data_IF_559753200656
#
_entry.id   IF_559753200656
#
_cell.length_a   1.000
_cell.length_b   1.000
_cell.length_c   1.000
_cell.angle_alpha   90.00
_cell.angle_beta   90.00
_cell.angle_gamma   90.00
#
_symmetry.space_group_name_H-M   'P 1'
#
loop_
_entity.id
_entity.type
_entity.pdbx_description
1 polymer ?
#
# COMPACT_ATOMS: atom_id res chain seq x y z
N UNK A 1 22.46 3.19 18.76
CA UNK A 1 22.85 1.78 19.51
C UNK A 1 24.09 1.55 18.34
N UNK A 2 25.08 0.41 18.86
CA UNK A 2 26.21 0.17 18.26
C UNK A 2 25.58 -1.74 17.86
N UNK A 3 25.80 -1.74 17.05
CA UNK A 3 25.82 -3.08 15.92
C UNK A 3 26.18 -4.26 16.89
N UNK A 4 27.40 -4.45 17.66
CA UNK A 4 27.81 -5.80 18.52
C UNK A 4 26.82 -5.70 20.05
N UNK A 5 26.61 -4.45 20.31
CA UNK A 5 25.66 -4.03 21.51
C UNK A 5 24.28 -5.07 20.90
N UNK A 6 23.67 -4.25 19.67
CA UNK A 6 22.29 -5.19 19.27
C UNK A 6 22.20 -6.41 18.72
N UNK A 7 22.91 -7.20 18.65
CA UNK A 7 23.49 -8.45 18.24
C UNK A 7 23.53 -9.51 19.80
N UNK A 8 23.55 -8.90 20.53
CA UNK A 8 23.85 -9.63 22.06
C UNK A 8 22.49 -9.63 22.95
N UNK A 9 21.67 -8.65 22.50
CA UNK A 9 19.98 -8.89 22.67
C UNK A 9 19.67 -9.91 22.57
N UNK A 10 18.27 -10.26 23.88
CA UNK A 10 17.22 -11.32 22.96
C UNK A 10 16.25 -10.90 22.41
N UNK A 11 15.35 -11.82 21.99
CA UNK A 11 14.21 -11.34 20.57
C UNK A 11 13.33 -10.40 21.33
N UNK A 12 13.06 -11.01 22.78
CA UNK A 12 12.16 -9.73 23.65
C UNK A 12 12.62 -8.23 24.02
N UNK A 13 14.03 -8.54 24.17
CA UNK A 13 14.67 -6.74 24.46
C UNK A 13 14.92 -6.19 23.48
N UNK A 14 14.42 -6.73 22.19
CA UNK A 14 14.68 -6.50 20.79
C UNK A 14 13.42 -5.70 20.69
N UNK A 15 12.37 -6.46 20.71
CA UNK A 15 11.04 -5.94 20.58
C UNK A 15 10.46 -4.94 21.38
N UNK A 16 11.41 -4.57 22.46
CA UNK A 16 10.70 -3.49 23.37
C UNK A 16 11.82 -2.04 22.99
N UNK A 17 12.94 -2.98 22.09
CA UNK A 17 14.08 -1.33 21.71
C UNK A 17 14.15 -0.89 20.11
N UNK A 18 13.51 -1.92 19.24
CA UNK A 18 13.81 -1.82 18.04
C UNK A 18 12.64 -0.45 17.67
N UNK A 19 11.15 -0.21 17.99
CA UNK A 19 10.59 0.44 17.63
C UNK A 19 10.73 2.14 18.54
N UNK A 20 11.55 2.41 19.13
CA UNK A 20 12.67 3.41 19.75
C UNK A 20 13.82 4.14 18.75
N UNK A 21 14.67 3.25 18.54
CA UNK A 21 15.64 3.17 18.14
C UNK A 21 15.89 3.48 16.96
N UNK A 22 16.17 5.31 16.95
CA UNK A 22 16.75 6.08 15.78
C UNK A 22 17.87 5.63 14.71
N UNK A 23 19.09 5.31 15.89
CA UNK A 23 20.47 5.16 15.54
C UNK A 23 20.56 3.82 15.20
N UNK A 24 21.51 2.66 14.21
CA UNK A 24 22.27 1.90 14.55
C UNK A 24 23.41 1.70 13.78
N UNK A 25 24.44 1.93 14.73
CA UNK A 25 25.82 2.58 14.31
C UNK A 25 26.60 1.29 13.97
N UNK A 26 27.41 1.28 12.86
CA UNK A 26 28.72 -0.13 13.15
C UNK A 26 27.61 -1.27 12.52
N UNK A 27 26.60 -1.44 12.04
CA UNK A 27 25.95 -2.49 11.55
C UNK A 27 26.25 -3.23 11.12
N UNK A 28 26.13 -4.60 11.02
CA UNK A 28 26.42 -5.92 9.97
C UNK A 28 24.98 -6.00 9.18
N UNK A 29 25.57 -6.19 7.66
CA UNK A 29 24.09 -6.83 7.20
C UNK A 29 23.22 -7.26 7.89
N UNK A 30 23.80 -8.65 8.50
CA UNK A 30 23.00 -9.37 9.69
C UNK A 30 21.77 -8.48 10.57
N UNK A 31 22.54 -7.50 11.35
CA UNK A 31 21.97 -6.41 11.83
C UNK A 31 20.82 -5.89 11.87
N UNK A 32 21.06 -5.66 10.30
CA UNK A 32 20.25 -5.00 9.51
C UNK A 32 18.79 -5.81 9.01
N UNK A 33 19.07 -6.91 8.82
CA UNK A 33 18.08 -8.23 8.79
C UNK A 33 17.32 -8.15 10.08
N UNK A 34 17.79 -8.72 10.85
CA UNK A 34 16.87 -9.04 12.50
C UNK A 34 16.36 -7.51 12.89
N UNK A 35 16.74 -6.17 12.10
CA UNK A 35 16.03 -4.84 13.09
C UNK A 35 14.70 -5.14 12.23
N UNK A 36 14.79 -5.36 10.82
CA UNK A 36 13.27 -5.22 9.71
C UNK A 36 12.29 -6.57 9.93
N UNK A 37 13.01 -7.69 10.51
CA UNK A 37 12.23 -9.27 11.10
C UNK A 37 11.79 -8.50 11.93
N UNK A 38 12.31 -7.71 13.27
CA UNK A 38 11.72 -7.66 14.51
C UNK A 38 10.46 -6.17 14.39
N UNK A 39 10.64 -5.04 13.49
CA UNK A 39 9.82 -4.13 13.05
C UNK A 39 8.68 -5.05 12.65
N UNK A 40 8.49 -5.80 11.76
CA UNK A 40 7.47 -6.70 10.81
C UNK A 40 7.28 -7.56 11.86
N UNK A 41 7.29 -7.88 12.75
CA UNK A 41 6.81 -9.17 13.74
C UNK A 41 5.73 -8.08 14.61
N UNK A 42 6.61 -6.69 15.14
CA UNK A 42 5.40 -6.05 15.59
C UNK A 42 4.33 -5.28 15.14
N UNK A 43 3.70 -6.20 13.69
CA UNK A 43 2.92 -5.49 13.11
C UNK A 43 3.36 -3.87 12.20
N UNK A 44 4.24 -3.64 12.08
CA UNK A 44 4.88 -2.49 10.95
C UNK A 44 5.11 -2.53 9.68
N UNK A 45 5.09 -1.72 9.05
CA UNK A 45 4.73 -1.30 7.68
C UNK A 45 6.44 -0.85 7.13
N UNK A 46 7.30 -1.46 7.06
CA UNK A 46 8.85 -1.47 6.85
C UNK A 46 9.23 -1.55 5.19
N UNK A 47 10.01 0.00 5.24
CA UNK A 47 10.71 0.19 4.09
C UNK A 47 12.28 0.48 4.20
N UNK A 48 13.03 -0.66 3.08
CA UNK A 48 14.23 -0.30 3.31
C UNK A 48 15.14 0.41 2.45
N UNK A 49 15.91 0.98 2.57
CA UNK A 49 16.79 1.83 1.66
C UNK A 49 18.20 1.48 1.21
N UNK A 50 18.99 0.92 0.23
CA UNK A 50 20.63 0.08 0.52
C UNK A 50 20.55 0.60 -1.03
N UNK A 51 22.12 0.30 -0.96
CA UNK A 51 22.81 0.25 -2.17
C UNK A 51 23.63 -0.86 -2.51
N UNK A 52 24.43 -1.37 -1.54
CA UNK A 52 25.38 -2.61 -1.20
C UNK A 52 24.51 -3.72 -1.91
N UNK A 53 25.14 -5.07 -2.21
CA UNK A 53 25.01 -6.71 -2.01
C UNK A 53 24.78 -6.61 -0.66
N UNK A 54 25.23 -6.30 0.19
CA UNK A 54 25.11 -6.63 1.59
C UNK A 54 23.80 -6.38 2.12
N UNK A 55 23.25 -5.14 1.69
CA UNK A 55 21.72 -4.96 1.91
C UNK A 55 20.56 -5.97 1.45
N UNK A 56 21.38 -6.60 0.22
CA UNK A 56 20.33 -7.09 -0.68
C UNK A 56 19.06 -8.34 0.08
N UNK A 57 19.61 -9.06 1.38
CA UNK A 57 18.59 -9.88 2.18
C UNK A 57 17.64 -8.90 3.20
N UNK A 58 18.06 -7.56 3.47
CA UNK A 58 17.29 -6.74 4.32
C UNK A 58 16.09 -6.02 3.17
N UNK A 59 16.52 -5.82 2.07
CA UNK A 59 16.03 -5.26 1.04
C UNK A 59 14.60 -5.94 0.66
N UNK A 60 15.14 -6.81 0.46
CA UNK A 60 14.00 -8.49 0.07
C UNK A 60 13.05 -8.73 0.80
N UNK A 61 13.29 -8.74 2.40
CA UNK A 61 12.26 -9.24 3.24
C UNK A 61 11.66 -7.98 3.86
N UNK A 62 12.11 -6.45 3.74
CA UNK A 62 11.28 -5.60 3.94
C UNK A 62 10.10 -5.13 2.80
N UNK A 63 8.80 -4.74 3.71
CA UNK A 63 7.36 -5.07 2.46
C UNK A 63 7.96 -3.86 1.26
N UNK A 64 9.01 -2.95 1.66
CA UNK A 64 9.12 -2.02 0.25
C UNK A 64 10.47 -1.77 0.31
N UNK A 65 11.69 -2.30 -0.77
CA UNK A 65 13.11 -2.20 -0.61
C UNK A 65 12.93 -1.11 -1.86
N UNK A 66 14.05 0.04 -1.41
CA UNK A 66 14.51 0.39 -2.46
C UNK A 66 16.06 0.85 -2.37
N UNK A 67 16.20 1.02 -3.93
CA UNK A 67 17.39 0.78 -4.41
C UNK A 67 18.53 1.88 -4.69
N UNK A 68 19.33 2.38 -4.66
CA UNK A 68 19.88 3.31 -5.18
C UNK A 68 20.40 3.15 -7.09
N UNK A 69 19.76 3.88 -7.44
CA UNK A 69 20.18 3.70 -8.78
C UNK A 69 21.24 4.34 -9.29
N UNK A 70 21.93 4.98 -8.79
CA UNK A 70 23.16 5.55 -9.92
C UNK A 70 24.37 5.07 -9.01
N UNK A 71 24.44 4.94 -7.59
CA UNK A 71 25.52 4.47 -6.63
C UNK A 71 25.23 2.92 -6.34
N UNK A 72 23.98 2.36 -6.36
CA UNK A 72 23.50 0.98 -6.14
C UNK A 72 24.28 -0.30 -6.95
N UNK A 73 24.97 -0.76 -6.31
CA UNK A 73 25.09 -2.69 -6.78
C UNK A 73 23.93 -2.78 -8.12
N UNK A 74 24.16 -4.02 -9.01
CA UNK A 74 23.35 -4.54 -9.52
C UNK A 74 22.78 -5.58 -8.53
N UNK A 75 23.16 -6.41 -8.08
CA UNK A 75 22.38 -7.47 -7.04
C UNK A 75 21.38 -6.40 -6.04
N UNK A 76 21.74 -5.53 -5.12
CA UNK A 76 20.91 -4.27 -4.95
C UNK A 76 19.93 -3.63 -5.73
N UNK A 77 19.71 -3.52 -6.63
CA UNK A 77 18.67 -3.16 -7.79
C UNK A 77 17.44 -4.32 -7.97
N UNK A 78 18.32 -5.56 -8.48
CA UNK A 78 17.42 -6.49 -8.41
C UNK A 78 16.95 -7.42 -7.17
N UNK A 79 17.43 -7.05 -5.87
CA UNK A 79 16.34 -7.43 -4.65
C UNK A 79 15.43 -5.94 -4.06
N UNK A 80 15.70 -5.11 -4.63
CA UNK A 80 14.56 -3.98 -4.32
C UNK A 80 13.22 -4.09 -5.00
N UNK A 81 12.03 -3.17 -4.21
CA UNK A 81 11.08 -3.03 -5.43
C UNK A 81 11.01 -1.86 -6.61
N UNK A 82 11.47 -1.03 -5.81
CA UNK A 82 11.61 0.23 -6.65
C UNK A 82 13.50 0.62 -6.48
N UNK A 83 13.54 1.78 -7.40
CA UNK A 83 14.97 2.20 -7.64
C UNK A 83 14.83 3.57 -7.98
N UNK A 84 15.38 4.38 -7.24
CA UNK A 84 15.88 5.72 -7.23
C UNK A 84 16.42 6.12 -7.95
N UNK A 85 16.13 6.96 -9.25
CA UNK A 85 17.02 6.96 -10.60
C UNK A 85 18.08 8.67 -10.25
N UNK A 86 17.79 8.83 -9.17
CA UNK A 86 17.98 10.36 -8.99
C UNK A 86 18.88 10.49 -7.37
N UNK A 87 19.22 9.07 -6.98
CA UNK A 87 19.65 8.64 -5.10
C UNK A 87 19.56 9.64 -4.23
N UNK A 88 17.49 10.09 -4.41
CA UNK A 88 17.49 11.19 -3.24
C UNK A 88 16.61 10.58 -2.18
N UNK A 89 17.06 11.27 -1.22
CA UNK A 89 15.47 10.49 -0.07
C UNK A 89 14.55 11.23 -0.45
N UNK A 90 14.61 12.14 -1.01
CA UNK A 90 13.21 13.39 -1.15
C UNK A 90 11.96 12.29 -2.18
N UNK A 91 12.87 11.47 -3.02
CA UNK A 91 12.19 10.44 -4.22
C UNK A 91 11.05 9.55 -3.58
N UNK A 92 11.81 8.82 -2.15
CA UNK A 92 11.30 8.31 -1.45
C UNK A 92 9.78 8.69 -1.06
N UNK A 93 9.75 9.96 -0.50
CA UNK A 93 8.58 10.87 0.14
C UNK A 93 7.98 11.11 -0.90
N UNK A 94 8.30 11.30 -2.04
CA UNK A 94 7.05 11.39 -3.33
C UNK A 94 6.39 9.99 -3.43
N UNK A 95 7.37 8.90 -3.80
CA UNK A 95 6.48 7.57 -3.91
C UNK A 95 5.77 7.22 -2.82
N UNK A 96 6.26 7.85 -1.25
CA UNK A 96 5.18 7.51 0.04
C UNK A 96 3.73 8.51 -0.36
N UNK A 97 3.87 9.23 -1.19
CA UNK A 97 2.55 10.16 -1.42
C UNK A 97 1.98 9.72 -2.91
N UNK A 98 2.97 9.32 -3.64
CA UNK A 98 1.57 8.45 -4.97
C UNK A 98 1.46 7.06 -4.36
N UNK A 99 1.38 6.79 -3.44
CA UNK A 99 1.50 5.07 -2.80
C UNK A 99 -0.43 5.80 -2.20
N UNK A 100 -0.02 6.91 -1.19
CA UNK A 100 -0.89 7.25 -0.40
C UNK A 100 -2.26 7.21 -1.10
N UNK A 101 -1.92 8.43 -2.70
CA UNK A 101 -3.04 8.90 -3.39
C UNK A 101 -3.53 7.51 -4.37
N UNK A 102 -2.67 6.91 -4.50
CA UNK A 102 -3.22 5.23 -5.30
C UNK A 102 -3.99 4.59 -3.97
N UNK A 103 -3.98 4.28 -3.02
CA UNK A 103 -5.04 3.85 -2.22
C UNK A 103 -6.56 4.65 -1.92
N UNK A 104 -6.12 5.82 -1.80
CA UNK A 104 -7.86 6.02 -1.82
C UNK A 104 -8.25 6.37 -3.15
N UNK A 105 -7.80 6.51 -4.05
CA UNK A 105 -8.35 6.17 -5.71
C UNK A 105 -8.88 4.64 -5.45
N UNK A 106 -8.52 3.80 -4.84
CA UNK A 106 -9.10 2.60 -5.20
C UNK A 106 -10.02 2.34 -3.95
N UNK A 107 -9.90 2.86 -3.09
CA UNK A 107 -10.91 3.15 -1.63
C UNK A 107 -12.30 3.68 -2.76
N UNK A 108 -12.17 4.86 -3.21
CA UNK A 108 -12.90 5.94 -3.99
C UNK A 108 -14.01 4.83 -5.24
N UNK A 109 -12.93 3.83 -6.00
CA UNK A 109 -13.28 3.06 -6.71
C UNK A 109 -14.25 1.88 -6.70
N UNK A 110 -13.67 1.43 -5.10
CA UNK A 110 -14.60 0.15 -4.78
C UNK A 110 -15.89 0.79 -4.38
N UNK A 111 -16.05 1.84 -3.43
CA UNK A 111 -17.36 2.46 -3.21
C UNK A 111 -18.35 2.70 -4.68
N UNK A 112 -17.69 3.47 -5.29
CA UNK A 112 -18.35 4.03 -6.34
C UNK A 112 -18.69 2.43 -7.44
N UNK A 113 -18.18 1.44 -7.53
CA UNK A 113 -18.24 0.11 -8.40
C UNK A 113 -19.06 -0.25 -7.55
N UNK A 114 -19.38 -0.81 -6.02
CA UNK A 114 -20.08 -1.52 -5.37
C UNK A 114 -21.36 -0.87 -5.45
N UNK A 115 -21.93 0.30 -5.48
CA UNK A 115 -23.00 1.63 -5.23
C UNK A 115 -23.55 1.18 -6.83
N UNK A 116 -23.04 0.91 -7.83
CA UNK A 116 -23.46 1.13 -9.25
C UNK A 116 -23.70 -0.41 -9.13
N UNK A 117 -23.37 -1.68 -8.49
CA UNK A 117 -23.37 -2.94 -8.44
C UNK A 117 -24.92 -3.26 -7.76
N UNK A 118 -24.62 -2.54 -6.74
CA UNK A 118 -25.90 -3.03 -5.82
C UNK A 118 -27.03 -2.61 -6.25
N UNK A 119 -27.52 -0.93 -6.62
CA UNK A 119 -28.36 -0.17 -7.02
C UNK A 119 -29.14 -0.72 -8.09
N UNK A 120 -28.48 -1.44 -9.65
CA UNK A 120 -29.60 -1.92 -10.17
C UNK A 120 -29.93 -3.17 -10.17
N UNK A 121 -29.19 -4.47 -9.18
CA UNK A 121 -29.54 -5.19 -8.22
C UNK A 121 -30.94 -5.31 -7.56
N UNK A 122 -30.85 -4.15 -6.79
CA UNK A 122 -32.02 -3.74 -5.26
C UNK A 122 -33.10 -3.18 -6.31
N UNK A 123 -32.96 -2.25 -7.31
CA UNK A 123 -34.08 -1.63 -8.60
C UNK A 123 -34.80 -3.01 -9.26
N UNK A 124 -33.92 -3.64 -9.48
CA UNK A 124 -34.48 -5.15 -10.36
C UNK A 124 -35.33 -5.80 -9.45
N UNK A 125 -34.87 -6.38 -8.42
CA UNK A 125 -35.49 -7.11 -7.41
C UNK A 125 -36.25 -6.28 -6.56
N UNK A 126 -36.44 -5.01 -5.89
CA UNK A 126 -37.70 -4.37 -5.52
C UNK A 126 -38.78 -4.26 -6.74
N UNK A 127 -38.79 -3.39 -7.92
CA UNK A 127 -39.61 -3.45 -8.98
C UNK A 127 -40.21 -4.63 -9.41
N UNK A 128 -39.83 -6.12 -9.41
CA UNK A 128 -40.40 -7.32 -9.53
C UNK A 128 -41.72 -8.07 -8.37
N UNK A 129 -40.71 -7.61 -7.00
CA UNK A 129 -41.43 -8.02 -6.12
C UNK A 129 -42.55 -7.18 -6.02
N UNK A 130 -42.89 -5.35 -6.35
CA UNK A 130 -43.90 -4.56 -5.87
C UNK A 130 -44.72 -5.01 -7.54
N UNK A 131 -44.26 -5.58 -8.35
CA UNK A 131 -44.98 -5.45 -10.10
C UNK A 131 -45.54 -6.62 -9.73
N UNK A 132 -47.32 -6.59 -9.68
CA UNK A 132 -48.47 -7.83 -10.05
C UNK A 132 -47.70 -8.46 -11.18
N UNK A 133 -47.36 -8.01 -12.12
CA UNK A 133 -47.03 -9.09 -13.44
C UNK A 133 -45.74 -9.65 -13.18
N UNK A 134 -44.69 -9.15 -11.99
CA UNK A 134 -42.97 -9.78 -11.83
C UNK A 134 -42.44 -9.09 -12.91
N UNK A 135 -42.48 -7.96 -13.32
CA UNK A 135 -41.72 -7.64 -14.28
C UNK A 135 -40.55 -6.53 -14.02
N UNK A 136 -39.67 -7.02 -14.01
CA UNK A 136 -38.02 -5.80 -13.90
C UNK A 136 -38.35 -4.89 -14.77
N UNK A 137 -37.97 -3.44 -13.94
CA UNK A 137 -37.75 -2.28 -14.51
C UNK A 137 -36.36 -2.29 -15.50
N UNK A 138 -35.63 -2.98 -15.13
CA UNK A 138 -34.81 -2.93 -16.17
C UNK A 138 -34.70 -4.84 -16.34
N UNK A 139 -34.52 -4.52 -17.96
CA UNK A 139 -34.08 -5.84 -18.98
C UNK A 139 -32.67 -6.31 -18.87
N UNK A 140 -32.54 -7.85 -18.69
CA UNK A 140 -30.90 -8.38 -18.81
C UNK A 140 -30.37 -7.82 -20.12
N UNK A 141 -30.31 -7.25 -21.02
CA UNK A 141 -29.52 -6.55 -21.71
C UNK A 141 -29.58 -4.95 -21.49
N UNK A 142 -30.49 -4.35 -20.19
CA UNK A 142 -30.32 -2.90 -20.35
C UNK A 142 -29.05 -3.30 -19.27
N UNK A 143 -29.08 -3.83 -18.32
CA UNK A 143 -28.23 -4.22 -17.37
C UNK A 143 -26.62 -4.78 -18.08
N UNK A 144 -26.71 -5.18 -19.14
CA UNK A 144 -25.52 -5.74 -19.63
C UNK A 144 -24.77 -4.53 -20.31
N UNK A 145 -25.96 -3.77 -20.70
CA UNK A 145 -24.87 -2.57 -21.46
C UNK A 145 -24.78 -1.43 -20.53
N UNK A 146 -25.51 -1.31 -19.55
CA UNK A 146 -25.03 -0.09 -18.68
C UNK A 146 -23.84 -0.53 -17.65
N UNK A 147 -23.41 -1.84 -17.18
CA UNK A 147 -22.17 -2.52 -16.57
C UNK A 147 -20.60 -2.47 -17.23
N UNK A 148 -20.80 -2.49 -18.53
CA UNK A 148 -19.25 -2.04 -19.17
C UNK A 148 -19.06 -0.22 -19.39
N UNK A 149 -20.03 0.22 -19.26
CA UNK A 149 -20.28 1.50 -20.25
C UNK A 149 -19.89 2.29 -18.48
N UNK A 150 -20.51 1.99 -17.66
CA UNK A 150 -19.84 2.65 -16.06
C UNK A 150 -18.88 2.14 -15.73
N UNK A 151 -18.24 1.23 -15.69
CA UNK A 151 -17.46 0.48 -15.45
C UNK A 151 -15.98 1.32 -16.14
N UNK A 152 -16.36 1.64 -17.73
CA UNK A 152 -14.89 2.23 -18.19
C UNK A 152 -14.63 3.97 -18.23
N UNK A 153 -16.38 4.60 -17.62
CA UNK A 153 -16.09 5.91 -17.60
C UNK A 153 -15.17 5.98 -15.93
N UNK A 154 -15.88 5.04 -14.99
CA UNK A 154 -15.34 4.87 -13.48
C UNK A 154 -13.85 4.70 -13.72
N UNK A 155 -13.56 3.25 -14.45
CA UNK A 155 -11.90 3.72 -14.63
C UNK A 155 -10.87 4.95 -15.09
N UNK A 156 -11.75 5.79 -15.91
CA UNK A 156 -11.18 6.66 -16.55
C UNK A 156 -11.16 7.87 -15.66
N UNK A 157 -11.93 7.98 -14.80
CA UNK A 157 -12.48 9.23 -14.19
C UNK A 157 -11.32 9.01 -12.61
N UNK A 158 -10.97 8.08 -12.00
CA UNK A 158 -10.00 7.68 -11.17
C UNK A 158 -8.64 7.53 -11.61
N UNK A 159 -8.43 7.48 -12.43
CA UNK A 159 -7.04 7.68 -13.45
C UNK A 159 -6.49 9.10 -13.36
N UNK A 160 -7.21 9.72 -13.05
CA UNK A 160 -7.33 11.22 -13.23
C UNK A 160 -6.67 11.91 -12.22
N UNK A 161 -7.01 11.75 -10.83
CA UNK A 161 -6.72 11.97 -9.09
C UNK A 161 -5.68 11.95 -9.31
N UNK A 162 -4.93 13.36 -8.97
CA UNK A 162 -3.58 13.75 -9.03
C UNK A 162 -3.75 13.49 -7.27
N UNK A 163 -2.18 13.64 -6.82
CA UNK A 163 -1.65 13.42 -5.94
C UNK A 163 -1.81 15.24 -4.98
N UNK A 164 -1.68 15.36 -3.95
CA UNK A 164 -2.25 16.42 -3.27
C UNK A 164 -1.63 16.36 -1.81
N UNK A 165 -0.50 17.52 -1.46
CA UNK A 165 0.29 17.30 -0.20
C UNK A 165 -0.17 17.17 0.88
N UNK A 166 -1.30 17.71 0.81
CA UNK A 166 -2.01 17.03 1.95
C UNK A 166 -2.22 15.56 2.62
N UNK A 167 -2.20 14.65 1.59
CA UNK A 167 -1.96 13.20 2.00
C UNK A 167 -0.87 12.59 3.19
N UNK A 168 -0.01 13.97 3.34
CA UNK A 168 1.38 13.33 4.14
C UNK A 168 0.55 13.84 5.59
N UNK A 169 -0.16 14.67 5.70
CA UNK A 169 -0.32 15.37 7.38
C UNK A 169 -1.40 13.94 7.83
N UNK A 170 -1.89 12.92 6.97
CA UNK A 170 -2.42 12.32 7.90
C UNK A 170 -1.44 11.21 8.33
N UNK A 171 -1.97 10.35 9.47
CA UNK A 171 -1.32 9.21 10.04
C UNK A 171 -1.55 8.12 9.59
N UNK A 172 -0.11 7.02 9.16
CA UNK A 172 -0.73 6.01 8.38
C UNK A 172 -1.76 5.11 8.37
N UNK A 173 -2.09 4.44 7.25
CA UNK A 173 -3.18 3.60 7.90
C UNK A 173 -2.85 2.43 8.65
N UNK A 174 -3.50 1.37 9.28
CA UNK A 174 -3.58 0.04 9.96
C UNK A 174 -3.43 -0.42 8.15
N UNK A 175 -2.63 -1.76 8.47
CA UNK A 175 -3.11 -2.93 7.79
C UNK A 175 -4.49 -3.66 7.73
N UNK A 176 -5.07 -3.69 8.92
CA UNK A 176 -5.83 -4.30 9.10
C UNK A 176 -7.47 -3.31 9.29
N UNK A 177 -7.21 -2.09 8.36
CA UNK A 177 -8.36 -1.08 8.44
C UNK A 177 -9.32 -1.04 7.24
N UNK A 178 -10.69 -1.56 7.34
CA UNK A 178 -11.59 -1.90 6.48
C UNK A 178 -11.57 -1.11 5.32
N UNK A 179 -11.72 -1.69 3.97
CA UNK A 179 -11.83 -1.09 2.96
C UNK A 179 -13.04 0.14 3.07
N UNK A 180 -14.56 -0.58 3.49
CA UNK A 180 -15.44 0.24 3.16
C UNK A 180 -15.49 0.56 5.05
N UNK A 181 -15.99 2.27 5.10
CA UNK A 181 -16.24 2.74 6.23
C UNK A 181 -17.45 3.55 6.42
N UNK A 182 -17.96 3.17 8.05
CA UNK A 182 -19.59 3.89 8.02
C UNK A 182 -19.19 5.09 8.37
N UNK A 183 -18.42 6.14 8.07
CA UNK A 183 -18.12 7.53 7.91
C UNK A 183 -17.43 7.47 6.37
N UNK A 184 -17.66 7.70 5.48
CA UNK A 184 -17.07 8.39 4.49
C UNK A 184 -16.86 9.85 4.59
#
# INVERSE_FOLDING_TARGET
>A
MEGPRFRRKSSEELKDIVPHLQVLARSSPEDKRILVETLKSLGETVAVTGDGTNDAPALKLADVGFAMGIAGTKVGKEAADIILMDDNFASIVKALLWGRAANDVIKKFLQFHLTVNITPVVLTFGSAVYSGREQSVLNAVQLLWVNPIMDTFAALALATDAPTRSFLDRKPGKKSAPLITSRM
#
